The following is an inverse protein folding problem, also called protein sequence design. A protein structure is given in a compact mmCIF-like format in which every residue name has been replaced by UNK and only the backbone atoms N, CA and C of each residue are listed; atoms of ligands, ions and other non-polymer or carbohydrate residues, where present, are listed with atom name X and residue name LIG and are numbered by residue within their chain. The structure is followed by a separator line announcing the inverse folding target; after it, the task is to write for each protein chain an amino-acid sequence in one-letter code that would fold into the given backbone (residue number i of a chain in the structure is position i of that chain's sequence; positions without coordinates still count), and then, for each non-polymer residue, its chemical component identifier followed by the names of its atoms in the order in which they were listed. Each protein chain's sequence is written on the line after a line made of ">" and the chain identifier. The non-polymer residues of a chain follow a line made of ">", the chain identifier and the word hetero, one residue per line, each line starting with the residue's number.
data_IF_102722415038
#
_entry.id   IF_102722415038
#
_cell.length_a   1.000
_cell.length_b   1.000
_cell.length_c   1.000
_cell.angle_alpha   90.00
_cell.angle_beta   90.00
_cell.angle_gamma   90.00
#
_symmetry.space_group_name_H-M   'P 1'
#
loop_
_entity.id
_entity.type
_entity.pdbx_description
1 polymer ?
#
# COMPACT_ATOMS: atom_id res chain seq x y z
N UNK A 1 22.82 -21.23 13.95
CA UNK A 1 23.95 -19.89 13.41
C UNK A 1 23.07 -19.15 12.18
N UNK A 2 22.42 -20.00 11.26
CA UNK A 2 21.71 -19.80 10.05
C UNK A 2 20.60 -18.37 10.44
N UNK A 3 19.69 -18.89 11.47
CA UNK A 3 18.25 -18.02 11.92
C UNK A 3 19.08 -16.69 12.19
N UNK A 4 20.08 -17.21 13.20
CA UNK A 4 20.43 -15.51 13.58
C UNK A 4 21.41 -14.41 12.87
N UNK A 5 21.91 -15.08 11.41
CA UNK A 5 22.55 -14.80 10.60
C UNK A 5 21.21 -13.76 9.36
N UNK A 6 19.98 -14.55 9.30
CA UNK A 6 18.51 -14.04 8.26
C UNK A 6 17.60 -13.15 9.58
N UNK A 7 18.21 -13.11 10.87
CA UNK A 7 17.42 -11.99 11.43
C UNK A 7 18.55 -10.63 11.06
N UNK A 8 19.52 -10.84 11.27
CA UNK A 8 20.60 -9.46 11.36
C UNK A 8 20.53 -9.21 9.87
N UNK A 9 20.73 -9.89 8.73
CA UNK A 9 20.23 -9.78 7.81
C UNK A 9 18.72 -8.72 7.53
N UNK A 10 17.48 -9.22 8.03
CA UNK A 10 15.78 -8.53 7.49
C UNK A 10 16.22 -7.33 8.46
N UNK A 11 17.49 -7.00 9.75
CA UNK A 11 17.40 -6.03 11.00
C UNK A 11 17.94 -4.92 9.77
N UNK A 12 19.09 -5.16 9.11
CA UNK A 12 20.25 -4.52 8.01
C UNK A 12 19.21 -4.02 6.65
N UNK A 13 18.16 -4.88 5.89
CA UNK A 13 16.92 -4.29 5.32
C UNK A 13 16.27 -3.46 5.67
N UNK A 14 15.83 -3.62 6.93
CA UNK A 14 14.51 -2.73 7.57
C UNK A 14 15.45 -1.34 7.50
N UNK A 15 16.70 -1.28 8.34
CA UNK A 15 17.43 -0.05 8.61
C UNK A 15 17.82 0.54 6.76
N UNK A 16 17.98 0.20 5.82
CA UNK A 16 18.68 0.69 4.78
C UNK A 16 16.99 0.96 3.89
N UNK A 17 16.23 -0.14 3.98
CA UNK A 17 14.90 0.42 3.27
C UNK A 17 14.21 1.74 3.50
N UNK A 18 14.05 1.39 5.05
CA UNK A 18 14.01 3.11 5.69
C UNK A 18 14.40 4.03 5.17
N UNK A 19 15.77 4.21 5.56
CA UNK A 19 16.53 5.15 5.11
C UNK A 19 16.50 5.82 3.50
N UNK A 20 16.56 4.51 2.51
CA UNK A 20 16.50 5.54 0.99
C UNK A 20 15.09 5.99 1.47
N UNK A 21 13.64 5.20 1.79
CA UNK A 21 12.74 5.58 1.37
C UNK A 21 12.10 6.86 1.76
N UNK A 22 12.50 7.25 3.08
CA UNK A 22 12.36 8.07 3.68
C UNK A 22 13.07 9.73 3.48
N UNK A 23 14.26 9.13 2.78
CA UNK A 23 14.70 10.40 2.18
C UNK A 23 14.17 10.64 0.84
N UNK A 24 13.64 9.95 -0.08
CA UNK A 24 13.22 9.90 -1.59
C UNK A 24 12.04 11.41 -1.18
N UNK A 25 12.27 12.27 -2.06
CA UNK A 25 11.48 13.79 -2.04
C UNK A 25 10.29 13.93 -2.44
N UNK A 26 9.66 12.53 -3.18
CA UNK A 26 8.12 12.42 -3.13
C UNK A 26 6.65 12.52 -2.09
N UNK A 27 6.64 13.55 -2.24
CA UNK A 27 5.09 13.47 -1.00
C UNK A 27 3.81 13.38 -1.50
N UNK A 28 2.93 12.63 -1.25
CA UNK A 28 1.64 12.12 -1.99
C UNK A 28 0.55 12.39 -0.99
N UNK A 29 0.31 13.00 -0.46
CA UNK A 29 -0.61 12.79 0.87
C UNK A 29 -1.95 12.79 -0.09
N UNK A 30 -2.82 13.24 -0.90
CA UNK A 30 -4.06 13.25 -1.45
C UNK A 30 -4.57 12.15 -0.51
N UNK A 31 -5.29 11.03 -1.09
CA UNK A 31 -6.39 10.15 -0.34
C UNK A 31 -6.24 10.16 1.48
N UNK A 32 -4.96 10.56 2.01
CA UNK A 32 -4.63 9.84 3.02
C UNK A 32 -4.51 11.75 3.71
N UNK A 33 -4.58 12.07 3.58
CA UNK A 33 -4.39 13.53 4.60
C UNK A 33 -5.06 13.61 5.75
N UNK A 34 -5.90 13.22 5.94
CA UNK A 34 -6.92 13.12 7.45
C UNK A 34 -6.04 11.83 8.16
N UNK A 35 -5.48 10.88 7.67
CA UNK A 35 -4.73 9.97 8.54
C UNK A 35 -4.21 10.65 9.55
N UNK A 36 -3.13 11.58 9.75
CA UNK A 36 -2.16 11.88 10.84
C UNK A 36 -3.02 12.66 11.61
N UNK A 37 -4.20 13.35 11.45
CA UNK A 37 -4.95 14.39 11.80
C UNK A 37 -6.10 13.39 12.95
N UNK A 38 -6.24 12.08 12.06
CA UNK A 38 -7.51 11.11 12.75
C UNK A 38 -6.40 10.45 13.76
N UNK A 39 -5.36 10.17 13.82
CA UNK A 39 -4.03 9.77 14.70
C UNK A 39 -3.86 10.64 16.05
N UNK A 40 -3.90 11.60 15.53
CA UNK A 40 -3.71 12.23 16.26
C UNK A 40 -5.01 12.60 17.70
N UNK A 41 -5.68 12.81 17.01
CA UNK A 41 -7.35 13.28 17.95
C UNK A 41 -7.25 11.92 18.87
N UNK A 42 -6.75 10.27 18.13
CA UNK A 42 -7.12 9.21 18.84
C UNK A 42 -6.06 9.26 19.72
N UNK A 43 -5.01 9.79 19.60
CA UNK A 43 -3.85 9.87 21.05
C UNK A 43 -4.06 10.56 21.63
N UNK A 44 -4.83 11.53 21.57
CA UNK A 44 -4.85 13.27 21.90
C UNK A 44 -5.82 13.63 23.04
N UNK A 45 -6.90 12.98 22.31
CA UNK A 45 -8.71 13.01 22.70
C UNK A 45 -9.24 11.94 23.18
N UNK A 46 -8.64 10.33 22.55
CA UNK A 46 -9.34 9.45 22.47
C UNK A 46 -10.70 8.92 21.66
N UNK A 47 -10.76 10.05 20.59
CA UNK A 47 -11.74 9.68 20.00
C UNK A 47 -11.33 9.60 18.27
N UNK A 48 -12.39 9.74 17.01
CA UNK A 48 -11.64 9.82 15.94
C UNK A 48 -12.29 11.02 14.85
N UNK A 49 -13.24 11.42 15.22
CA UNK A 49 -13.52 12.63 14.97
C UNK A 49 -12.26 13.85 14.43
N UNK A 50 -12.69 14.45 13.66
CA UNK A 50 -11.65 15.44 13.01
C UNK A 50 -12.21 17.08 13.19
N UNK A 51 -13.29 17.07 14.43
CA UNK A 51 -13.81 18.18 14.91
C UNK A 51 -12.75 19.81 15.24
N UNK A 52 -11.68 19.27 15.92
CA UNK A 52 -10.64 20.59 15.72
C UNK A 52 -10.22 20.55 14.87
N UNK A 53 -10.33 19.98 13.21
CA UNK A 53 -9.53 20.43 12.14
C UNK A 53 -10.50 21.01 11.40
N UNK A 54 -11.85 21.51 11.98
CA UNK A 54 -12.80 22.02 10.73
C UNK A 54 -12.30 23.07 9.56
N UNK A 55 -11.56 23.96 9.87
CA UNK A 55 -11.54 25.44 9.31
C UNK A 55 -10.24 24.75 8.60
N UNK A 56 -9.08 23.32 8.92
CA UNK A 56 -8.55 22.81 7.63
C UNK A 56 -8.94 22.47 6.48
N UNK A 57 -10.19 21.80 7.37
CA UNK A 57 -10.92 20.54 6.06
C UNK A 57 -12.11 21.91 5.24
N UNK A 58 -12.38 22.87 6.39
CA UNK A 58 -12.93 23.73 4.65
C UNK A 58 -12.18 24.32 3.73
N UNK A 59 -11.16 24.15 4.17
CA UNK A 59 -9.87 25.38 3.68
C UNK A 59 -9.66 24.27 1.98
N UNK A 60 -9.32 23.01 2.62
CA UNK A 60 -9.40 21.82 1.66
C UNK A 60 -10.39 21.28 1.03
N UNK A 61 -11.64 21.84 0.68
CA UNK A 61 -13.32 22.16 0.19
C UNK A 61 -13.94 20.58 0.59
N UNK A 62 -13.69 20.25 2.20
CA UNK A 62 -14.37 19.22 2.58
C UNK A 62 -13.82 17.89 1.80
N UNK A 63 -12.77 17.73 0.92
CA UNK A 63 -12.46 17.02 0.45
C UNK A 63 -12.08 15.79 1.50
N UNK A 64 -12.78 14.17 1.16
CA UNK A 64 -12.44 13.14 1.91
C UNK A 64 -13.20 13.17 3.67
N UNK A 65 -13.62 14.41 3.43
CA UNK A 65 -14.19 13.95 5.31
C UNK A 65 -15.99 14.06 4.61
N UNK A 66 -16.38 13.22 5.77
CA UNK A 66 -18.11 13.48 6.23
C UNK A 66 -18.39 13.48 7.33
N UNK A 67 -19.32 14.35 7.44
CA UNK A 67 -19.98 14.45 8.65
C UNK A 67 -20.96 13.72 8.80
N UNK A 68 -21.41 13.02 10.25
CA UNK A 68 -21.95 11.99 11.21
C UNK A 68 -23.02 12.55 11.45
N UNK A 69 -24.60 12.67 11.51
CA UNK A 69 -25.28 12.84 12.62
C UNK A 69 -25.82 12.06 13.14
N UNK A 70 -25.73 11.96 14.64
CA UNK A 70 -26.83 11.26 15.56
C UNK A 70 -28.17 11.34 14.58
N UNK A 71 -29.09 10.30 14.27
CA UNK A 71 -29.04 8.82 14.71
C UNK A 71 -28.19 8.08 13.73
N UNK A 72 -27.83 8.65 12.56
CA UNK A 72 -27.55 7.72 11.30
C UNK A 72 -27.45 8.47 9.83
N UNK A 73 -27.55 10.16 10.32
CA UNK A 73 -27.60 10.58 9.23
C UNK A 73 -25.89 11.00 8.39
N UNK A 74 -25.55 10.22 7.45
CA UNK A 74 -24.08 10.49 6.76
C UNK A 74 -24.45 11.99 5.89
N UNK A 75 -23.72 13.13 5.64
CA UNK A 75 -23.62 13.54 4.64
C UNK A 75 -22.41 14.04 3.91
N UNK A 76 -22.16 13.70 3.01
CA UNK A 76 -21.26 14.02 2.19
C UNK A 76 -20.41 15.61 1.66
N UNK A 77 -19.58 15.64 1.08
CA UNK A 77 -18.98 16.83 1.18
C UNK A 77 -19.69 18.45 0.54
N UNK A 78 -21.07 18.28 0.60
CA UNK A 78 -22.05 19.35 0.37
C UNK A 78 -22.73 19.61 1.77
N UNK A 79 -21.77 19.01 3.10
CA UNK A 79 -22.26 19.31 4.07
C UNK A 79 -23.27 20.04 5.20
N UNK A 80 -22.25 21.89 4.56
CA UNK A 80 -21.82 23.11 5.58
C UNK A 80 -21.67 22.56 6.72
N UNK A 81 -21.28 23.38 7.79
CA UNK A 81 -20.93 23.69 8.88
C UNK A 81 -21.04 21.71 10.16
N UNK A 82 -21.47 20.93 9.44
CA UNK A 82 -21.81 19.88 10.38
C UNK A 82 -22.41 19.88 11.50
N UNK A 83 -23.37 20.72 11.60
CA UNK A 83 -24.29 21.45 12.73
C UNK A 83 -24.91 20.17 13.38
N UNK A 84 -24.84 20.02 14.69
CA UNK A 84 -25.27 18.76 15.24
C UNK A 84 -24.61 17.00 15.40
N UNK A 85 -23.67 17.56 14.43
CA UNK A 85 -22.71 16.46 14.30
C UNK A 85 -21.44 16.20 14.53
N UNK A 86 -20.66 14.93 13.76
CA UNK A 86 -19.10 14.77 14.34
C UNK A 86 -18.28 15.24 12.54
N UNK A 87 -17.06 15.27 12.31
CA UNK A 87 -16.69 15.13 10.90
C UNK A 87 -15.63 14.12 11.60
N UNK A 88 -15.93 13.02 10.38
CA UNK A 88 -15.02 12.21 10.37
C UNK A 88 -14.00 12.17 8.84
N UNK A 89 -13.22 11.43 8.74
CA UNK A 89 -12.01 10.70 7.58
C UNK A 89 -12.80 10.02 6.81
N UNK A 90 -13.60 9.98 5.67
CA UNK A 90 -14.44 8.88 4.72
C UNK A 90 -13.64 7.73 5.10
N UNK A 91 -12.06 7.62 4.37
CA UNK A 91 -11.47 6.44 4.71
C UNK A 91 -11.35 5.76 5.56
N UNK A 92 -10.91 4.18 5.78
CA UNK A 92 -11.31 3.43 6.55
C UNK A 92 -10.09 3.74 7.63
N UNK A 93 -10.90 3.56 9.20
CA UNK A 93 -9.82 3.89 10.53
C UNK A 93 -8.80 2.92 10.56
N UNK A 94 -8.80 1.59 9.90
CA UNK A 94 -7.91 0.58 9.96
C UNK A 94 -6.34 1.39 10.09
N UNK A 95 -6.04 1.97 8.66
CA UNK A 95 -5.18 3.03 8.41
C UNK A 95 -4.33 3.86 9.72
N UNK A 96 -5.43 5.00 10.31
CA UNK A 96 -5.04 5.81 10.97
C UNK A 96 -4.44 4.99 12.20
N UNK A 97 -5.23 4.09 12.57
CA UNK A 97 -5.13 2.79 13.94
C UNK A 97 -3.52 2.42 13.65
N UNK A 98 -3.30 1.52 13.01
CA UNK A 98 -1.70 1.22 12.52
C UNK A 98 -1.05 2.43 12.84
N UNK A 99 -0.89 3.56 12.09
CA UNK A 99 -0.44 4.50 12.10
C UNK A 99 0.06 5.23 13.06
N UNK A 100 -0.89 5.16 14.56
CA UNK A 100 -1.16 5.82 15.43
C UNK A 100 0.60 5.66 16.23
N UNK A 101 0.96 4.37 16.76
CA UNK A 101 1.87 3.94 17.44
C UNK A 101 3.20 4.56 17.11
N UNK A 102 2.93 4.96 15.41
CA UNK A 102 4.43 5.19 14.97
C UNK A 102 4.22 6.81 15.19
N UNK A 103 2.98 7.67 14.83
CA UNK A 103 3.20 8.38 14.85
C UNK A 103 3.46 9.81 16.29
N UNK A 104 2.94 8.49 17.45
CA UNK A 104 3.58 8.92 18.76
C UNK A 104 4.77 8.72 19.02
N UNK A 105 5.75 7.79 18.36
CA UNK A 105 7.08 7.61 18.47
C UNK A 105 7.03 8.74 17.82
N UNK A 106 7.43 9.08 16.59
CA UNK A 106 7.69 10.72 15.71
C UNK A 106 7.66 11.75 17.14
N UNK A 107 5.96 11.91 17.50
CA UNK A 107 5.75 13.52 18.46
C UNK A 107 6.97 13.08 19.80
N UNK A 108 7.04 12.27 20.16
CA UNK A 108 7.87 11.81 21.52
C UNK A 108 9.50 12.17 21.18
N UNK A 109 9.95 11.59 20.16
CA UNK A 109 10.92 11.85 19.21
C UNK A 109 11.88 13.33 19.11
N UNK A 110 10.11 13.85 18.41
CA UNK A 110 10.51 15.50 18.93
C UNK A 110 10.53 16.14 20.23
N UNK A 111 9.69 16.00 20.34
CA UNK A 111 9.59 16.69 21.67
C UNK A 111 10.77 16.49 22.57
N UNK A 112 11.80 15.19 22.70
CA UNK A 112 12.83 15.04 23.13
C UNK A 112 14.00 15.62 22.53
N UNK A 113 13.87 15.94 21.35
CA UNK A 113 15.13 16.53 20.52
C UNK A 113 14.55 17.94 20.31
N UNK A 114 13.52 18.46 20.75
CA UNK A 114 13.41 20.36 20.92
C UNK A 114 14.87 21.01 21.37
N UNK A 115 15.24 20.62 22.53
CA UNK A 115 16.65 21.47 22.73
C UNK A 115 17.53 21.45 22.11
N UNK A 116 17.42 20.54 20.77
CA UNK A 116 18.87 20.72 19.86
C UNK A 116 17.61 21.16 18.66
N UNK A 117 16.97 20.74 17.99
CA UNK A 117 15.95 21.52 16.78
C UNK A 117 15.93 22.10 17.06
N UNK A 118 15.31 23.50 18.00
CA UNK A 118 15.03 24.50 17.77
C UNK A 118 16.26 25.66 18.00
N UNK A 119 17.19 25.72 17.16
CA UNK A 119 18.37 26.25 16.49
C UNK A 119 18.18 26.90 15.13
N UNK A 120 18.29 28.48 15.01
CA UNK A 120 17.23 29.26 14.13
C UNK A 120 17.85 28.79 12.80
N UNK A 121 19.72 28.45 12.55
CA UNK A 121 20.26 27.58 11.70
C UNK A 121 19.67 26.28 10.81
N UNK A 122 18.50 25.83 11.30
CA UNK A 122 18.11 24.91 11.27
C UNK A 122 16.91 24.97 9.87
N UNK A 123 15.97 26.53 10.36
CA UNK A 123 14.57 26.78 9.85
C UNK A 123 14.81 27.91 8.55
N UNK A 124 13.88 27.63 7.43
CA UNK A 124 13.83 28.52 6.32
C UNK A 124 14.31 27.65 5.03
N UNK A 125 14.48 26.54 5.01
CA UNK A 125 14.92 26.07 4.08
C UNK A 125 13.48 25.16 3.31
N UNK A 126 12.64 24.94 3.87
CA UNK A 126 11.13 24.37 3.36
C UNK A 126 10.03 24.30 4.50
N UNK A 127 8.77 24.98 4.08
CA UNK A 127 7.72 24.81 4.82
C UNK A 127 7.43 23.90 5.79
N UNK A 128 7.22 22.52 4.68
CA UNK A 128 6.80 21.24 5.41
C UNK A 128 7.79 20.69 6.42
N UNK A 129 9.22 21.00 6.40
CA UNK A 129 10.28 20.32 7.72
C UNK A 129 10.68 20.95 8.61
N UNK A 130 10.45 22.58 8.17
CA UNK A 130 10.13 23.72 9.12
C UNK A 130 9.27 23.15 10.16
N UNK A 131 8.16 23.29 9.80
CA UNK A 131 6.87 22.39 10.19
C UNK A 131 7.22 21.67 11.20
N UNK A 132 7.77 20.69 10.74
CA UNK A 132 8.02 18.97 11.07
C UNK A 132 9.20 19.54 12.41
N UNK A 133 10.07 19.93 12.18
CA UNK A 133 11.41 20.15 13.31
C UNK A 133 10.72 21.69 14.36
N UNK A 134 9.80 22.02 14.55
CA UNK A 134 8.43 22.57 15.30
C UNK A 134 7.78 21.90 15.85
N UNK A 135 7.80 20.30 15.88
CA UNK A 135 6.74 19.25 15.98
C UNK A 135 5.77 19.46 15.84
N UNK A 136 5.10 20.87 14.45
CA UNK A 136 3.96 20.52 14.42
C UNK A 136 3.57 19.70 13.27
N UNK A 137 2.95 18.46 13.46
CA UNK A 137 2.51 16.98 13.11
C UNK A 137 1.80 17.40 11.81
N UNK A 138 0.60 18.21 12.37
CA UNK A 138 -0.31 18.86 11.11
C UNK A 138 0.14 19.61 10.00
N UNK A 139 1.19 20.68 10.21
CA UNK A 139 1.45 21.29 9.11
C UNK A 139 3.00 20.67 8.32
N UNK A 140 3.27 19.41 9.23
CA UNK A 140 4.30 18.47 8.14
C UNK A 140 3.70 17.01 8.40
N UNK A 141 2.25 16.98 7.78
CA UNK A 141 1.62 16.10 7.57
C UNK A 141 1.96 14.94 6.54
N UNK A 142 2.26 15.51 5.44
CA UNK A 142 2.75 15.10 4.22
C UNK A 142 3.99 14.18 4.44
N UNK A 143 4.78 14.70 5.31
CA UNK A 143 6.19 14.07 5.36
C UNK A 143 6.43 13.23 6.65
N UNK A 144 4.81 13.76 7.78
CA UNK A 144 4.45 12.43 8.90
C UNK A 144 4.14 11.31 8.03
N UNK A 145 3.29 11.78 6.95
CA UNK A 145 2.16 10.02 6.29
C UNK A 145 3.70 9.41 5.67
N UNK A 146 4.44 10.25 4.84
CA UNK A 146 5.71 9.54 4.18
C UNK A 146 6.83 8.74 5.05
N UNK A 147 7.31 9.26 6.24
CA UNK A 147 8.04 8.58 7.25
C UNK A 147 7.09 7.24 8.16
N UNK A 148 5.91 7.38 8.46
CA UNK A 148 5.01 5.99 8.90
C UNK A 148 4.88 4.61 7.72
N UNK A 149 4.99 5.50 6.49
CA UNK A 149 4.29 4.73 4.73
C UNK A 149 5.71 4.14 4.85
N UNK A 150 6.67 4.70 4.53
CA UNK A 150 8.45 4.19 4.82
C UNK A 150 8.84 3.25 5.79
N UNK A 151 8.27 3.11 7.04
CA UNK A 151 8.24 2.40 8.37
C UNK A 151 7.47 1.11 7.86
N UNK A 152 6.15 0.90 7.53
CA UNK A 152 5.40 -0.32 7.04
C UNK A 152 6.25 -0.90 6.04
N UNK A 153 6.49 0.01 4.94
CA UNK A 153 7.46 -1.10 3.72
C UNK A 153 8.60 -1.40 4.09
N UNK A 154 9.33 -0.60 4.93
CA UNK A 154 10.59 -1.28 5.42
C UNK A 154 10.60 -2.67 6.65
N UNK A 155 9.53 -2.56 7.29
CA UNK A 155 8.88 -3.55 7.92
C UNK A 155 8.30 -4.90 7.62
N UNK A 156 7.53 -4.47 6.29
CA UNK A 156 6.98 -5.76 5.09
C UNK A 156 8.52 -6.18 4.73
N UNK A 157 9.39 -5.51 4.06
CA UNK A 157 10.37 -5.89 3.49
C UNK A 157 11.55 -6.88 4.34
N UNK A 158 11.78 -6.26 5.72
CA UNK A 158 12.33 -7.25 6.52
C UNK A 158 11.45 -8.79 6.64
N UNK A 159 9.87 -8.58 6.65
CA UNK A 159 9.34 -9.75 6.98
C UNK A 159 9.41 -11.04 5.25
N UNK A 160 9.75 -10.34 4.59
CA UNK A 160 9.98 -10.77 3.41
C UNK A 160 11.19 -11.70 3.05
N UNK A 161 12.22 -10.88 3.81
CA UNK A 161 13.39 -11.48 3.97
C UNK A 161 13.52 -12.57 4.83
N UNK A 162 12.95 -12.53 6.33
CA UNK A 162 12.63 -13.36 7.00
C UNK A 162 11.98 -14.93 6.26
N UNK A 163 11.07 -14.27 5.42
CA UNK A 163 10.10 -15.84 5.00
C UNK A 163 10.96 -16.32 3.90
N UNK A 164 11.71 -15.09 2.86
CA UNK A 164 12.57 -15.72 2.03
C UNK A 164 13.65 -16.35 2.40
N UNK A 165 14.45 -16.22 3.48
CA UNK A 165 15.35 -17.14 4.39
C UNK A 165 15.53 -18.26 4.84
N UNK A 166 13.78 -18.92 5.00
CA UNK A 166 13.33 -20.00 5.27
C UNK A 166 13.62 -20.85 3.83
N UNK A 167 13.84 -21.05 2.83
CA UNK A 167 13.86 -21.21 1.65
C UNK A 167 15.19 -21.41 0.84
N UNK A 168 15.43 -19.87 1.06
CA UNK A 168 16.67 -18.75 0.14
C UNK A 168 17.59 -18.87 1.08
N UNK A 169 19.01 -19.15 0.54
CA UNK A 169 20.64 -18.42 1.08
C UNK A 169 20.32 -17.02 1.66
N UNK A 170 21.11 -16.48 2.40
CA UNK A 170 20.52 -15.04 2.81
C UNK A 170 20.68 -13.90 2.08
N UNK A 171 22.09 -14.45 0.81
CA UNK A 171 22.06 -13.36 -0.27
C UNK A 171 21.04 -12.96 -0.84
N UNK A 172 20.43 -14.28 -1.08
CA UNK A 172 19.28 -14.03 -2.20
C UNK A 172 17.50 -13.69 -1.64
N UNK A 173 17.89 -14.14 -0.32
CA UNK A 173 16.80 -13.67 0.89
C UNK A 173 16.45 -12.11 0.59
N UNK A 174 17.69 -11.67 1.13
CA UNK A 174 17.92 -10.00 1.30
C UNK A 174 17.64 -9.55 -0.49
N UNK A 175 18.33 -10.06 -1.77
CA UNK A 175 17.66 -9.93 -2.75
C UNK A 175 16.28 -9.49 -3.20
N UNK A 176 15.63 -10.51 -2.97
CA UNK A 176 14.72 -10.57 -2.66
C UNK A 176 14.12 -9.69 -2.19
N UNK A 177 13.90 -9.40 -0.81
CA UNK A 177 13.07 -8.19 -0.45
C UNK A 177 13.60 -6.65 -0.66
N UNK A 178 14.85 -7.31 -1.37
CA UNK A 178 15.47 -5.55 -2.15
C UNK A 178 14.61 -5.23 -3.95
N UNK A 179 14.21 -6.48 -4.21
CA UNK A 179 13.33 -6.66 -5.26
C UNK A 179 11.93 -6.12 -4.81
N UNK A 180 11.47 -6.82 -3.77
CA UNK A 180 10.28 -5.90 -3.38
C UNK A 180 10.39 -4.72 -3.03
N UNK A 181 11.32 -3.84 -2.08
CA UNK A 181 11.28 -2.69 -1.40
C UNK A 181 11.91 -1.71 -2.53
N UNK A 182 12.21 -2.19 -3.81
CA UNK A 182 13.08 -1.15 -4.85
C UNK A 182 12.17 -1.29 -6.12
N UNK A 183 12.08 -2.59 -6.72
CA UNK A 183 11.48 -2.73 -8.20
C UNK A 183 10.11 -2.94 -7.76
N UNK A 184 9.58 -2.90 -6.90
CA UNK A 184 7.68 -2.80 -6.92
C UNK A 184 7.36 -1.48 -6.40
N UNK A 185 5.46 -1.33 -6.61
CA UNK A 185 5.07 -0.03 -6.23
C UNK A 185 4.88 0.13 -4.34
N UNK A 186 5.72 -0.52 -3.97
CA UNK A 186 6.54 -0.79 -2.48
C UNK A 186 7.34 0.71 -2.47
N UNK A 187 7.87 0.73 -3.37
CA UNK A 187 8.74 2.03 -3.38
C UNK A 187 8.28 3.75 -3.88
N UNK A 188 7.15 3.45 -5.01
CA UNK A 188 6.71 4.38 -5.48
C UNK A 188 5.16 4.31 -4.91
N UNK A 189 5.06 4.23 -4.46
CA UNK A 189 3.20 4.65 -4.37
C UNK A 189 2.97 3.89 -2.49
N UNK A 190 3.45 2.75 -1.72
CA UNK A 190 3.72 2.57 -0.71
C UNK A 190 3.86 2.91 0.54
N UNK A 191 5.01 4.03 0.27
CA UNK A 191 5.88 4.22 0.95
C UNK A 191 6.07 5.87 0.81
N UNK A 192 5.08 6.02 0.11
CA UNK A 192 5.10 7.75 -0.23
C UNK A 192 3.98 8.47 0.56
N UNK A 193 3.01 7.92 1.26
CA UNK A 193 2.31 8.44 1.41
C UNK A 193 0.72 7.03 2.97
N UNK A 194 -0.02 7.78 3.51
CA UNK A 194 -0.34 6.53 4.30
C UNK A 194 -1.83 6.03 3.53
N UNK A 195 -1.85 6.12 1.93
CA UNK A 195 -2.29 5.30 1.06
C UNK A 195 -3.24 3.77 2.12
N UNK A 196 -4.28 3.53 1.79
CA UNK A 196 -4.19 1.95 2.34
C UNK A 196 -3.36 0.43 1.92
N UNK A 197 -2.34 0.89 0.48
CA UNK A 197 -1.90 -0.06 -0.05
C UNK A 197 -0.39 -0.38 0.80
N UNK A 198 -0.12 0.62 1.45
CA UNK A 198 1.23 0.54 2.07
C UNK A 198 0.91 -0.51 3.36
N UNK A 199 0.25 -0.04 4.19
CA UNK A 199 -0.42 -1.15 5.20
C UNK A 199 -1.02 -2.21 4.68
N UNK A 200 -1.51 -2.46 3.39
CA UNK A 200 -2.04 -3.66 2.57
C UNK A 200 -1.49 -4.37 2.65
N UNK A 201 -0.01 -4.03 1.84
CA UNK A 201 1.12 -5.06 1.72
C UNK A 201 1.47 -5.24 3.16
N UNK A 202 1.67 -4.66 4.05
CA UNK A 202 2.68 -5.22 5.76
C UNK A 202 1.63 -6.29 6.06
N UNK A 203 -0.05 -6.02 6.36
CA UNK A 203 -0.66 -6.98 6.96
C UNK A 203 -0.47 -8.35 5.64
N UNK A 204 -0.46 -8.54 4.52
CA UNK A 204 -0.26 -9.81 3.90
C UNK A 204 0.99 -10.28 3.99
N UNK A 205 1.90 -9.63 4.52
CA UNK A 205 3.32 -9.77 4.18
C UNK A 205 3.42 -10.71 5.37
N UNK A 206 2.89 -10.20 6.54
CA UNK A 206 2.45 -10.63 7.99
C UNK A 206 1.80 -12.08 8.01
N UNK A 207 0.92 -11.94 7.00
CA UNK A 207 0.02 -13.51 7.11
C UNK A 207 0.83 -14.45 6.41
N UNK A 208 1.48 -13.87 4.98
CA UNK A 208 2.09 -15.11 4.28
C UNK A 208 3.35 -15.44 5.16
N UNK A 209 4.23 -14.84 6.03
CA UNK A 209 5.40 -14.91 7.12
C UNK A 209 4.23 -15.76 8.06
N UNK A 210 3.57 -15.75 8.76
CA UNK A 210 3.00 -16.79 9.48
C UNK A 210 2.73 -17.86 8.67
N UNK A 211 1.99 -18.45 7.94
CA UNK A 211 1.70 -19.06 6.83
C UNK A 211 2.29 -20.23 6.52
N UNK A 212 3.77 -19.39 5.88
CA UNK A 212 4.91 -20.30 5.53
C UNK A 212 5.90 -20.73 6.42
N UNK A 213 5.64 -21.20 7.45
CA UNK A 213 6.06 -21.44 8.60
C UNK A 213 6.23 -23.11 8.39
N UNK A 214 6.87 -23.74 8.79
CA UNK A 214 7.05 -25.48 8.51
C UNK A 214 6.36 -25.61 10.48
N UNK A 215 6.70 -24.93 11.54
CA UNK A 215 6.17 -24.99 12.80
C UNK A 215 5.09 -24.69 13.21
N UNK A 216 3.49 -25.49 12.40
CA UNK A 216 2.79 -24.94 12.48
C UNK A 216 2.18 -25.13 13.78
N UNK A 217 1.76 -23.69 15.13
CA UNK A 217 1.29 -23.55 16.14
C UNK A 217 -0.20 -22.97 15.42
N UNK A 218 -1.50 -22.93 16.54
CA UNK A 218 -2.55 -22.46 16.84
C UNK A 218 -2.01 -20.43 16.57
N UNK A 219 -1.30 -20.62 17.79
CA UNK A 219 -1.28 -18.99 17.45
C UNK A 219 -0.93 -18.05 16.39
N UNK A 220 -0.09 -19.39 14.98
CA UNK A 220 0.61 -18.40 13.86
C UNK A 220 -0.67 -18.24 12.90
N UNK A 221 -1.84 -19.14 13.56
CA UNK A 221 -3.30 -18.47 12.92
C UNK A 221 -4.00 -17.54 12.98
N UNK A 222 -4.14 -17.73 14.84
CA UNK A 222 -4.39 -16.19 14.98
C UNK A 222 -4.01 -15.40 14.59
N UNK A 223 -2.35 -15.24 14.39
CA UNK A 223 -1.90 -14.28 14.55
C UNK A 223 -2.36 -13.82 12.53
N UNK A 224 -2.44 -14.99 11.80
CA UNK A 224 -3.13 -14.71 10.45
C UNK A 224 -4.16 -14.40 10.05
N UNK A 225 -5.51 -14.74 11.23
CA UNK A 225 -6.70 -14.47 11.36
C UNK A 225 -7.07 -12.74 11.56
N UNK A 226 -6.03 -12.60 12.57
CA UNK A 226 -5.58 -11.05 12.96
C UNK A 226 -5.29 -9.88 11.48
N UNK A 227 -4.05 -10.57 10.93
CA UNK A 227 -3.65 -9.56 10.31
C UNK A 227 -4.49 -9.68 8.87
N UNK A 228 -5.50 -10.93 8.66
CA UNK A 228 -6.33 -10.74 7.69
C UNK A 228 -7.20 -9.91 7.82
N UNK A 229 -8.26 -9.65 9.26
CA UNK A 229 -9.24 -9.24 9.50
C UNK A 229 -8.74 -7.63 9.24
N UNK A 230 -7.08 -7.07 9.85
CA UNK A 230 -6.96 -5.77 9.89
C UNK A 230 -7.09 -5.19 8.53
N UNK A 231 -6.34 -6.41 7.58
CA UNK A 231 -6.28 -6.01 6.10
C UNK A 231 -7.83 -5.20 5.69
N UNK A 232 -8.92 -6.25 6.09
CA UNK A 232 -10.29 -5.15 5.65
C UNK A 232 -10.87 -4.31 6.02
N UNK A 233 -10.10 -4.04 7.90
CA UNK A 233 -10.52 -2.57 8.35
C UNK A 233 -9.50 -1.45 7.19
N UNK A 234 -8.59 -1.89 7.04
CA UNK A 234 -7.36 -0.79 6.39
C UNK A 234 -7.85 -0.76 4.97
N UNK A 235 -8.58 -1.89 4.22
CA UNK A 235 -9.25 -1.71 3.05
C UNK A 235 -10.04 -2.91 2.51
N UNK A 236 -11.26 -2.09 2.03
CA UNK A 236 -12.52 -2.99 1.71
C UNK A 236 -11.86 -4.86 0.93
N UNK A 237 -10.95 -4.11 -0.22
CA UNK A 237 -10.49 -5.22 -1.33
C UNK A 237 -9.81 -6.50 -0.29
N UNK A 238 -9.32 -6.09 0.63
CA UNK A 238 -8.57 -6.84 1.43
C UNK A 238 -9.63 -8.11 2.22
N UNK A 239 -11.32 -7.91 2.19
CA UNK A 239 -12.22 -9.01 2.21
C UNK A 239 -11.26 -9.90 1.44
N UNK A 240 -10.94 -9.60 0.69
CA UNK A 240 -10.19 -11.22 -0.66
C UNK A 240 -9.26 -12.00 0.38
N UNK A 241 -8.43 -11.60 1.05
CA UNK A 241 -7.30 -11.39 1.62
C UNK A 241 -7.64 -12.70 3.12
N UNK A 242 -8.77 -11.98 3.12
CA UNK A 242 -9.07 -13.13 4.48
C UNK A 242 -10.30 -14.13 4.54
N UNK A 243 -10.84 -13.68 3.39
CA UNK A 243 -11.90 -15.17 2.77
C UNK A 243 -10.54 -16.22 2.32
N UNK A 244 -9.91 -15.92 1.12
CA UNK A 244 -8.73 -16.95 0.74
C UNK A 244 -7.93 -17.51 1.42
N UNK A 245 -7.61 -16.66 2.81
CA UNK A 245 -6.60 -17.42 3.66
C UNK A 245 -7.77 -18.30 4.38
N UNK A 246 -8.63 -17.60 4.76
CA UNK A 246 -10.01 -18.51 5.32
C UNK A 246 -10.39 -20.26 4.42
N UNK A 247 -10.25 -20.02 3.50
CA UNK A 247 -10.68 -21.28 2.86
C UNK A 247 -9.12 -22.08 2.28
N UNK A 248 -8.23 -21.49 2.38
CA UNK A 248 -6.96 -21.73 2.58
C UNK A 248 -6.50 -22.81 3.76
N UNK A 249 -7.05 -21.97 5.10
CA UNK A 249 -6.73 -23.11 6.39
C UNK A 249 -7.80 -24.09 6.23
N UNK A 250 -8.65 -23.82 5.86
CA UNK A 250 -10.24 -24.87 5.95
C UNK A 250 -9.46 -26.17 5.24
N UNK A 251 -9.16 -25.79 4.24
CA UNK A 251 -8.58 -27.21 3.36
C UNK A 251 -7.53 -27.63 3.69
N UNK A 252 -6.19 -27.17 3.70
CA UNK A 252 -5.12 -27.53 4.52
C UNK A 252 -4.99 -28.06 5.78
N UNK A 253 -5.63 -26.99 7.01
CA UNK A 253 -5.21 -26.77 8.15
C UNK A 253 -6.39 -27.34 9.12
N UNK A 254 -7.66 -27.81 8.78
CA UNK A 254 -8.92 -27.66 9.33
C UNK A 254 -8.81 -27.75 11.19
N UNK A 255 -8.14 -28.13 11.66
CA UNK A 255 -7.79 -27.96 12.92
C UNK A 255 -7.16 -27.01 13.38
N UNK A 256 -7.06 -25.86 12.65
CA UNK A 256 -6.64 -24.61 13.41
C UNK A 256 -7.54 -23.48 12.65
N UNK A 257 -8.54 -23.82 11.97
CA UNK A 257 -9.75 -23.02 11.70
C UNK A 257 -10.24 -21.98 12.73
N UNK A 258 -10.30 -22.56 14.06
CA UNK A 258 -11.15 -21.91 14.89
C UNK A 258 -10.11 -20.92 15.71
N UNK A 259 -8.71 -21.39 15.36
CA UNK A 259 -7.57 -20.03 15.28
C UNK A 259 -7.45 -19.24 14.79
N UNK A 260 -7.57 -19.38 13.86
CA UNK A 260 -7.84 -17.94 12.44
C UNK A 260 -9.33 -17.40 12.88
N UNK A 261 -10.36 -18.71 13.30
CA UNK A 261 -11.74 -17.32 13.40
C UNK A 261 -11.31 -16.60 14.08
N UNK A 262 -11.13 -16.97 15.89
CA UNK A 262 -10.70 -16.00 16.95
C UNK A 262 -9.71 -14.88 16.57
N UNK A 263 -8.61 -15.62 15.76
CA UNK A 263 -7.73 -13.98 15.61
C UNK A 263 -8.93 -12.84 14.75
N UNK A 264 -9.49 -13.59 13.51
CA UNK A 264 -10.47 -12.43 12.73
C UNK A 264 -11.23 -12.27 13.75
N UNK A 265 -12.43 -12.92 14.42
CA UNK A 265 -13.26 -12.33 14.82
C UNK A 265 -12.67 -11.07 16.44
N UNK A 266 -11.85 -11.52 16.67
CA UNK A 266 -11.30 -10.03 17.57
C UNK A 266 -11.43 -8.73 16.73
N UNK A 267 -10.34 -9.00 15.95
CA UNK A 267 -10.40 -7.39 15.36
C UNK A 267 -11.50 -6.95 14.54
N UNK A 268 -12.48 -8.15 13.88
CA UNK A 268 -13.85 -7.76 13.21
C UNK A 268 -14.66 -6.94 14.52
N UNK A 269 -14.53 -8.04 15.55
CA UNK A 269 -15.68 -7.26 16.64
C UNK A 269 -15.58 -5.96 17.08
N UNK A 270 -14.02 -5.27 17.34
CA UNK A 270 -13.35 -4.26 17.71
C UNK A 270 -14.38 -3.16 16.31
N UNK A 271 -13.59 -3.58 14.62
CA UNK A 271 -14.29 -2.60 13.77
C UNK A 271 -15.54 -2.60 13.56
N UNK A 272 -16.66 -3.43 13.60
CA UNK A 272 -17.84 -3.68 13.71
C UNK A 272 -18.00 -2.51 15.24
N UNK A 273 -18.07 -2.88 15.82
CA UNK A 273 -18.04 -2.20 17.35
C UNK A 273 -18.00 -0.52 17.41
N UNK A 274 -16.89 -0.32 16.41
CA UNK A 274 -16.59 1.20 16.55
C UNK A 274 -17.45 1.67 15.51
N UNK A 275 -17.25 0.51 14.11
CA UNK A 275 -18.54 1.36 13.01
C UNK A 275 -19.84 1.25 13.41
N UNK A 276 -20.83 0.77 14.56
CA UNK A 276 -22.07 0.77 14.94
C UNK A 276 -21.89 1.79 16.14
N UNK A 277 -21.31 2.12 16.73
CA UNK A 277 -20.92 3.53 17.54
C UNK A 277 -21.26 4.43 17.03
N UNK A 278 -20.44 5.23 15.99
CA UNK A 278 -20.24 6.61 15.18
C UNK A 278 -21.45 6.17 14.05
N UNK A 279 -21.78 5.65 13.50
CA UNK A 279 -21.89 5.78 12.50
C UNK A 279 -23.57 4.58 11.97
N UNK A 280 -23.95 4.02 13.51
CA UNK A 280 -25.09 3.38 13.79
C UNK A 280 -25.77 2.06 12.98
N UNK A 281 -24.37 1.50 11.77
CA UNK A 281 -24.26 0.71 10.93
C UNK A 281 -22.91 -0.17 11.28
N UNK A 282 -23.12 -1.62 10.31
CA UNK A 282 -21.76 -2.26 10.51
C UNK A 282 -20.54 -1.85 9.89
N UNK A 283 -20.74 -1.08 8.63
CA UNK A 283 -19.81 -0.67 7.99
C UNK A 283 -20.26 0.61 7.12
N UNK A 284 -18.63 1.68 7.13
CA UNK A 284 -19.03 3.33 6.69
C UNK A 284 -19.10 3.53 5.35
N UNK A 285 -19.38 4.72 5.22
CA UNK A 285 -20.15 4.85 3.91
C UNK A 285 -18.75 4.82 3.14
N UNK A 286 -17.67 4.36 3.21
CA UNK A 286 -16.47 3.87 2.37
C UNK A 286 -16.56 2.56 2.07
N UNK A 287 -17.50 1.90 2.66
CA UNK A 287 -17.45 0.09 2.24
C UNK A 287 -18.65 -0.34 1.51
N UNK A 288 -19.90 1.33 1.35
CA UNK A 288 -20.96 0.73 0.62
C UNK A 288 -21.14 0.64 -0.87
N UNK A 289 -19.55 0.91 -1.56
CA UNK A 289 -20.04 1.05 -2.89
C UNK A 289 -20.47 -0.29 -3.61
N UNK A 290 -21.07 0.49 -4.41
CA UNK A 290 -21.62 -1.02 -5.23
C UNK A 290 -20.95 -0.46 -6.74
N UNK A 291 -20.71 -1.94 -7.74
CA UNK A 291 -20.31 -1.73 -8.60
C UNK A 291 -21.73 -1.87 -9.50
N UNK A 292 -21.29 -1.19 -10.96
CA UNK A 292 -22.71 -0.74 -11.68
C UNK A 292 -22.88 -2.75 -12.55
N UNK A 293 -24.59 -2.31 -12.09
CA UNK A 293 -24.85 -3.73 -13.15
C UNK A 293 -24.24 -4.39 -13.96
N UNK A 294 -24.60 -5.87 -14.07
CA UNK A 294 -23.70 -6.51 -15.39
C UNK A 294 -24.84 -7.09 -15.79
N UNK A 295 -25.15 -6.05 -16.59
CA UNK A 295 -26.82 -6.49 -17.00
C UNK A 295 -26.50 -5.76 -18.90
N UNK A 296 -25.48 -5.61 -19.47
CA UNK A 296 -25.14 -5.46 -20.66
C UNK A 296 -23.50 -6.19 -21.16
N UNK A 297 -23.00 -5.68 -22.27
CA UNK A 297 -22.19 -6.21 -23.22
C UNK A 297 -21.04 -4.80 -22.81
N UNK A 298 -21.77 -3.71 -22.60
CA UNK A 298 -21.08 -2.28 -22.26
C UNK A 298 -20.63 -2.64 -20.78
N UNK A 299 -21.31 -2.88 -19.97
CA UNK A 299 -20.75 -3.43 -18.84
C UNK A 299 -19.19 -4.63 -18.47
N UNK A 300 -19.74 -5.62 -19.60
CA UNK A 300 -18.44 -6.78 -19.66
C UNK A 300 -17.27 -5.84 -20.29
N UNK A 301 -17.46 -5.16 -21.32
CA UNK A 301 -16.74 -4.34 -21.82
C UNK A 301 -15.56 -3.55 -21.47
N UNK A 302 -16.21 -2.45 -20.17
CA UNK A 302 -15.41 -2.22 -19.39
C UNK A 302 -14.73 -2.83 -18.47
N UNK A 303 -15.41 -3.64 -17.90
CA UNK A 303 -14.38 -4.10 -16.99
C UNK A 303 -13.26 -4.91 -17.52
N UNK A 304 -13.08 -5.85 -19.17
CA UNK A 304 -12.60 -6.30 -19.75
C UNK A 304 -11.26 -4.91 -19.97
N UNK A 305 -11.71 -3.60 -20.43
CA UNK A 305 -10.56 -2.59 -20.58
C UNK A 305 -9.93 -2.46 -19.40
N UNK A 306 -10.77 -2.17 -18.15
CA UNK A 306 -10.23 -1.99 -16.98
C UNK A 306 -8.95 -2.50 -16.56
N UNK A 307 -9.69 -4.38 -16.68
CA UNK A 307 -8.42 -5.26 -16.39
C UNK A 307 -7.17 -5.53 -17.33
N UNK A 308 -7.21 -4.98 -18.88
CA UNK A 308 -6.49 -4.93 -19.95
C UNK A 308 -5.60 -3.70 -19.74
N UNK A 309 -6.12 -2.43 -19.00
CA UNK A 309 -5.70 -1.04 -18.41
C UNK A 309 -5.17 -1.18 -17.21
N UNK A 310 -4.98 -1.98 -16.04
CA UNK A 310 -4.21 -2.06 -14.89
C UNK A 310 -3.23 -3.14 -15.83
N UNK A 311 -3.47 -4.34 -15.86
CA UNK A 311 -2.37 -5.18 -16.27
C UNK A 311 -1.14 -4.55 -17.39
N UNK A 312 -1.66 -3.96 -18.09
CA UNK A 312 -0.87 -3.85 -19.60
C UNK A 312 -0.50 -2.17 -20.60
N UNK A 313 -1.36 -1.06 -19.83
CA UNK A 313 -1.61 -0.22 -20.07
C UNK A 313 -0.06 1.13 -19.87
N UNK A 314 0.91 1.58 -20.58
CA UNK A 314 1.74 1.86 -20.57
C UNK A 314 1.95 2.71 -19.07
N UNK A 315 1.16 3.58 -18.51
CA UNK A 315 0.98 4.68 -17.59
C UNK A 315 -0.10 3.82 -16.23
N UNK A 316 -0.46 2.80 -16.52
CA UNK A 316 -1.51 2.42 -14.76
C UNK A 316 -1.02 0.80 -15.05
N UNK A 317 -0.12 0.26 -16.11
CA UNK A 317 0.05 -1.58 -16.43
C UNK A 317 1.01 -2.12 -15.24
N UNK A 318 0.57 -2.70 -14.15
CA UNK A 318 1.13 -3.67 -13.52
C UNK A 318 2.75 -3.55 -13.97
N UNK A 319 2.15 -4.88 -15.34
CA UNK A 319 3.28 -5.93 -15.87
C UNK A 319 4.55 -4.21 -16.60
N UNK A 320 3.73 -3.51 -17.21
CA UNK A 320 5.27 -2.58 -17.68
C UNK A 320 5.69 -1.58 -16.66
N UNK A 321 5.01 -1.23 -15.39
CA UNK A 321 5.86 -1.04 -14.35
C UNK A 321 6.53 -1.94 -13.68
N UNK A 322 5.90 -2.95 -13.74
CA UNK A 322 6.73 -4.22 -12.52
C UNK A 322 6.65 -5.38 -13.70
N UNK A 323 7.90 -5.59 -14.69
CA UNK A 323 8.00 -6.39 -15.64
C UNK A 323 8.81 -7.59 -14.54
N UNK A 324 9.02 -7.14 -13.90
CA UNK A 324 9.92 -8.52 -12.70
C UNK A 324 8.72 -9.55 -12.43
N UNK A 325 7.11 -9.35 -12.15
CA UNK A 325 6.47 -9.97 -11.73
C UNK A 325 5.68 -10.78 -12.91
N UNK A 326 6.56 -10.63 -14.35
CA UNK A 326 6.33 -11.95 -15.30
C UNK A 326 7.22 -13.31 -14.84
N UNK A 327 8.02 -13.25 -13.87
CA UNK A 327 8.73 -14.24 -13.74
C UNK A 327 8.35 -15.27 -12.19
N UNK A 328 7.33 -14.27 -11.42
CA UNK A 328 6.23 -14.57 -10.36
C UNK A 328 5.47 -15.91 -11.44
N UNK A 329 4.98 -15.79 -12.64
CA UNK A 329 4.45 -17.20 -13.23
C UNK A 329 5.15 -18.16 -12.92
N UNK A 330 6.61 -18.09 -13.71
CA UNK A 330 7.64 -19.13 -13.52
C UNK A 330 7.81 -19.74 -12.53
N UNK A 331 7.81 -18.50 -11.40
CA UNK A 331 7.97 -19.63 -10.21
C UNK A 331 6.76 -20.11 -9.40
N UNK A 332 5.74 -19.49 -10.07
CA UNK A 332 4.60 -20.44 -9.74
C UNK A 332 3.95 -21.65 -10.62
N UNK A 333 4.31 -21.77 -11.68
CA UNK A 333 4.62 -22.75 -12.54
C UNK A 333 6.02 -23.89 -11.61
N UNK A 334 6.73 -22.77 -11.30
CA UNK A 334 7.60 -23.96 -10.58
C UNK A 334 7.06 -24.60 -9.36
N UNK A 335 6.69 -24.14 -8.36
CA UNK A 335 5.37 -24.31 -6.94
C UNK A 335 4.73 -25.26 -7.54
N UNK A 336 3.52 -25.79 -8.85
CA UNK A 336 2.98 -26.74 -9.00
C UNK A 336 3.88 -27.93 -9.34
N UNK A 337 5.07 -27.90 -10.52
CA UNK A 337 5.57 -28.70 -10.40
C UNK A 337 6.25 -29.54 -9.51
N UNK A 338 6.78 -28.86 -8.56
CA UNK A 338 7.54 -29.28 -7.05
C UNK A 338 6.69 -29.45 -6.24
N UNK A 339 5.45 -29.32 -6.33
CA UNK A 339 4.59 -29.00 -4.86
C UNK A 339 4.69 -28.39 -3.72
N UNK A 340 5.80 -27.18 -4.07
CA UNK A 340 6.34 -26.02 -3.00
C UNK A 340 5.39 -25.52 -2.50
N UNK A 341 5.34 -26.28 -0.72
CA UNK A 341 4.35 -25.17 -0.07
C UNK A 341 2.45 -25.64 -0.51
N UNK A 342 2.74 -27.07 -1.28
CA UNK A 342 1.22 -26.91 -2.18
C UNK A 342 0.17 -27.33 -0.85
N UNK A 343 -1.15 -26.29 -0.97
CA UNK A 343 -1.70 -25.25 -1.98
C UNK A 343 -1.57 -24.12 -2.08
N UNK A 344 -0.63 -23.73 -0.85
CA UNK A 344 -0.70 -21.98 -0.51
C UNK A 344 -0.20 -21.38 -1.94
N UNK A 345 0.53 -21.28 -2.69
CA UNK A 345 0.54 -20.94 -4.18
C UNK A 345 -0.39 -20.82 -5.00
N UNK A 346 -1.21 -21.48 -4.97
CA UNK A 346 -2.57 -21.76 -5.44
C UNK A 346 -3.34 -20.84 -4.99
N UNK A 347 -3.59 -20.25 -3.82
CA UNK A 347 -4.26 -19.56 -3.12
C UNK A 347 -3.98 -18.36 -2.98
N UNK A 348 -2.37 -18.16 -3.29
CA UNK A 348 -1.78 -16.53 -3.52
C UNK A 348 -2.02 -15.87 -4.47
N UNK A 349 -1.90 -16.99 -5.99
CA UNK A 349 -2.32 -16.46 -7.31
C UNK A 349 -4.01 -16.38 -7.63
N UNK A 350 -4.74 -17.61 -7.00
CA UNK A 350 -6.34 -16.75 -6.58
C UNK A 350 -6.68 -15.60 -6.40
N UNK A 351 -6.30 -15.33 -5.43
CA UNK A 351 -6.08 -14.12 -4.46
C UNK A 351 -5.79 -12.94 -5.13
N UNK A 352 -4.44 -12.82 -6.15
CA UNK A 352 -4.27 -11.59 -6.92
C UNK A 352 -4.63 -11.63 -8.13
N UNK A 353 -5.08 -12.82 -8.55
CA UNK A 353 -6.35 -12.84 -9.83
C UNK A 353 -7.59 -12.17 -9.75
N UNK A 354 -8.24 -12.86 -7.88
CA UNK A 354 -9.57 -11.70 -7.46
C UNK A 354 -9.56 -10.78 -7.27
N UNK A 355 -8.15 -10.02 -6.81
CA UNK A 355 -7.97 -8.38 -6.55
C UNK A 355 -8.19 -7.86 -7.44
N UNK A 356 -7.31 -8.63 -8.36
CA UNK A 356 -7.28 -7.73 -10.03
C UNK A 356 -8.37 -7.62 -10.60
N UNK A 357 -9.43 -8.71 -10.51
CA UNK A 357 -10.58 -8.65 -10.77
C UNK A 357 -11.65 -7.60 -10.01
N UNK A 358 -11.52 -7.92 -8.74
CA UNK A 358 -12.48 -6.81 -8.02
C UNK A 358 -12.55 -5.43 -8.27
N UNK A 359 -10.70 -4.84 -8.49
CA UNK A 359 -10.23 -3.64 -8.72
C UNK A 359 -11.09 -3.25 -9.95
N UNK A 360 -11.03 -3.97 -10.98
CA UNK A 360 -11.42 -3.53 -11.89
C UNK A 360 -12.69 -3.70 -12.58
N UNK A 361 -13.66 -4.12 -10.86
CA UNK A 361 -14.87 -4.32 -11.55
C UNK A 361 -15.55 -3.15 -10.81
N UNK A 362 -14.89 -2.63 -9.68
CA UNK A 362 -15.56 -1.75 -8.36
C UNK A 362 -15.60 -0.72 -8.24
N UNK A 363 -14.17 -0.06 -9.62
CA UNK A 363 -13.75 0.98 -9.48
C UNK A 363 -14.33 1.87 -10.44
N UNK A 364 -15.16 2.26 -10.35
CA UNK A 364 -15.73 3.07 -11.59
C UNK A 364 -14.64 4.27 -11.95
N UNK A 365 -13.85 4.35 -10.99
CA UNK A 365 -12.08 5.25 -11.76
C UNK A 365 -11.49 4.28 -11.60
N UNK A 366 -11.44 3.44 -12.96
CA UNK A 366 -10.45 2.65 -12.80
C UNK A 366 -8.69 2.82 -13.46
N UNK A 367 -8.55 4.13 -13.43
CA UNK A 367 -7.61 4.85 -13.48
C UNK A 367 -6.71 5.21 -12.10
N UNK A 368 -7.59 5.10 -11.37
CA UNK A 368 -6.76 5.21 -9.99
C UNK A 368 -6.93 6.50 -9.61
N UNK A 369 -6.97 7.46 -10.29
CA UNK A 369 -7.05 8.76 -9.69
C UNK A 369 -5.90 9.69 -10.14
N UNK A 370 -5.43 10.43 -9.21
CA UNK A 370 -4.25 11.32 -9.28
C UNK A 370 -3.43 10.20 -8.44
N UNK A 371 -2.47 9.35 -9.21
CA UNK A 371 -1.49 8.60 -8.42
C UNK A 371 -0.41 8.37 -9.73
N UNK A 372 0.70 7.23 -8.73
CA UNK A 372 1.86 6.90 -9.67
C UNK A 372 1.49 5.48 -10.17
N UNK A 373 1.67 5.04 -11.33
CA UNK A 373 1.84 4.11 -12.10
C UNK A 373 0.39 3.00 -11.42
N UNK A 374 0.80 1.89 -11.31
CA UNK A 374 -0.45 0.68 -11.02
C UNK A 374 -0.82 0.88 -9.46
N UNK A 375 -1.65 2.05 -8.92
CA UNK A 375 -1.62 2.28 -7.44
C UNK A 375 -2.96 1.19 -6.92
N UNK A 376 -4.10 1.19 -7.69
CA UNK A 376 -4.62 -0.08 -7.23
C UNK A 376 -4.29 -1.54 -7.13
N UNK A 377 -3.33 -1.80 -8.13
CA UNK A 377 -3.04 -3.37 -7.78
C UNK A 377 -1.80 -3.46 -7.22
N UNK A 378 -1.32 -2.60 -6.55
CA UNK A 378 -0.13 -2.70 -5.44
C UNK A 378 0.09 -3.46 -4.47
N UNK A 379 -0.65 -3.48 -4.10
CA UNK A 379 -1.00 -4.76 -3.37
C UNK A 379 -0.95 -6.05 -3.69
N UNK A 380 -0.59 -6.27 -4.62
CA UNK A 380 -0.28 -7.82 -4.88
C UNK A 380 1.31 -7.50 -4.88
N UNK A 381 1.94 -7.14 -4.72
CA UNK A 381 3.33 -6.60 -4.74
C UNK A 381 4.03 -7.85 -3.62
N UNK A 382 3.57 -8.16 -2.31
CA UNK A 382 4.29 -9.14 -1.71
C UNK A 382 3.67 -10.76 -1.95
N UNK A 383 2.36 -10.70 -2.75
CA UNK A 383 1.98 -11.98 -3.35
C UNK A 383 2.67 -12.62 -4.66
N UNK A 384 3.06 -11.72 -5.54
CA UNK A 384 4.08 -12.16 -6.45
C UNK A 384 5.41 -11.75 -5.96
N UNK A 385 6.02 -11.34 -5.10
CA UNK A 385 7.70 -11.08 -5.14
C UNK A 385 7.93 -12.37 -3.84
N UNK A 386 6.59 -13.06 -3.10
CA UNK A 386 6.76 -14.45 -2.56
C UNK A 386 6.81 -15.84 -3.65
N UNK A 387 5.90 -15.89 -4.96
CA UNK A 387 5.92 -16.79 -5.86
C UNK A 387 7.32 -16.60 -6.26
N UNK A 388 8.29 -15.64 -6.06
CA UNK A 388 9.59 -15.76 -7.25
C UNK A 388 10.72 -16.62 -6.09
N UNK A 389 10.52 -17.21 -4.59
CA UNK A 389 10.89 -18.35 -3.82
C UNK A 389 10.96 -18.93 -4.83
N UNK A 390 10.54 -19.75 -5.31
CA UNK A 390 10.47 -21.31 -5.82
C UNK A 390 11.14 -21.26 -7.39
N UNK A 391 11.02 -20.26 -7.59
CA UNK A 391 11.97 -20.03 -8.99
C UNK A 391 13.46 -20.30 -8.84
N UNK A 392 14.00 -18.99 -7.79
CA UNK A 392 14.90 -18.67 -7.29
C UNK A 392 15.33 -20.25 -6.37
N UNK A 393 14.82 -20.54 -5.60
CA UNK A 393 15.36 -21.87 -4.85
C UNK A 393 15.97 -22.73 -5.78
N UNK A 394 15.24 -23.06 -7.20
CA UNK A 394 15.64 -23.84 -8.63
C UNK A 394 17.01 -23.42 -8.93
N UNK A 395 16.99 -22.07 -8.87
CA UNK A 395 18.08 -21.59 -9.81
C UNK A 395 19.64 -21.78 -8.66
N UNK A 396 19.36 -21.72 -7.35
CA UNK A 396 20.57 -22.24 -6.42
C UNK A 396 20.80 -23.91 -6.64
N UNK A 397 19.47 -24.59 -6.70
CA UNK A 397 19.86 -25.88 -6.21
C UNK A 397 20.81 -26.98 -8.06
N UNK A 398 19.96 -26.00 -8.94
CA UNK A 398 20.56 -26.22 -10.75
C UNK A 398 22.21 -25.92 -10.70
N UNK A 399 22.27 -25.24 -9.71
CA UNK A 399 24.29 -24.08 -9.53
C UNK A 399 23.77 -23.35 -11.09
N UNK A 400 23.25 -23.62 -11.94
CA UNK A 400 23.11 -22.69 -13.42
C UNK A 400 21.66 -22.19 -13.91
N UNK A 401 21.37 -20.90 -13.62
CA UNK A 401 20.12 -20.55 -14.64
C UNK A 401 20.67 -20.33 -16.09
N UNK A 402 19.94 -20.53 -17.01
CA UNK A 402 19.76 -20.14 -18.27
C UNK A 402 20.54 -18.31 -18.09
N UNK A 403 21.96 -18.46 -18.88
CA UNK A 403 22.72 -17.17 -18.74
C UNK A 403 21.29 -16.15 -19.51
N UNK A 404 20.68 -16.25 -20.63
CA UNK A 404 19.86 -15.58 -20.99
C UNK A 404 18.53 -14.88 -20.10
N UNK A 405 18.17 -16.25 -19.45
CA UNK A 405 16.95 -15.82 -18.48
C UNK A 405 17.44 -15.24 -17.28
N UNK A 406 18.86 -15.36 -16.86
CA UNK A 406 19.49 -14.56 -15.70
C UNK A 406 19.93 -13.15 -16.02
N UNK A 407 20.08 -12.67 -17.29
CA UNK A 407 20.47 -11.49 -18.01
C UNK A 407 19.11 -10.72 -18.41
N UNK A 408 17.50 -11.61 -18.52
CA UNK A 408 16.15 -10.76 -18.56
C UNK A 408 15.67 -10.92 -17.12
N UNK A 409 15.77 -11.50 -16.12
CA UNK A 409 15.56 -11.31 -14.60
C UNK A 409 15.65 -10.01 -14.03
N UNK A 410 17.56 -10.03 -14.78
CA UNK A 410 18.28 -8.57 -14.34
C UNK A 410 17.34 -7.45 -14.86
N UNK A 411 17.44 -7.23 -15.96
CA UNK A 411 17.08 -6.53 -16.78
C UNK A 411 15.88 -5.57 -16.55
N UNK A 412 14.70 -6.89 -16.27
CA UNK A 412 14.16 -6.55 -15.53
C UNK A 412 13.71 -5.83 -14.38
N UNK A 413 14.28 -6.32 -13.26
CA UNK A 413 14.92 -5.41 -11.85
C UNK A 413 14.77 -4.21 -12.06
N UNK A 414 16.04 -4.46 -13.40
CA UNK A 414 16.89 -2.65 -13.13
C UNK A 414 16.09 -1.92 -13.72
N UNK A 415 14.71 -2.14 -14.69
CA UNK A 415 14.12 -1.53 -15.21
C UNK A 415 12.72 -1.14 -14.34
N UNK A 416 12.17 -2.60 -13.45
CA UNK A 416 11.33 -2.05 -12.76
C UNK A 416 11.91 -0.89 -11.20
N UNK A 417 13.27 -1.20 -11.17
CA UNK A 417 14.01 0.00 -10.10
C UNK A 417 13.74 1.11 -10.55
N UNK A 418 14.10 1.63 -11.56
CA UNK A 418 14.08 2.69 -12.52
C UNK A 418 12.81 3.37 -12.76
N UNK A 419 11.50 2.49 -12.67
CA UNK A 419 10.59 2.98 -13.35
C UNK A 419 9.77 3.66 -12.00
N UNK A 420 9.98 2.69 -10.19
CA UNK A 420 9.91 2.92 -9.28
C UNK A 420 10.46 4.24 -8.54
N UNK A 421 11.83 4.39 -8.38
CA UNK A 421 12.75 5.31 -8.18
C UNK A 421 11.96 6.38 -9.35
N UNK A 422 12.01 6.32 -9.84
CA UNK A 422 11.56 7.87 -10.88
C UNK A 422 9.88 8.16 -10.13
N UNK A 423 8.86 7.21 -9.68
CA UNK A 423 7.99 7.76 -9.03
C UNK A 423 7.99 7.96 -7.60
N UNK A 424 9.36 7.27 -6.96
CA UNK A 424 9.41 8.26 -5.49
C UNK A 424 10.74 8.92 -5.27
N UNK A 425 10.83 9.26 -6.82
CA UNK A 425 12.83 10.87 -6.70
C UNK A 425 12.16 11.86 -7.16
N UNK A 426 11.00 11.83 -8.08
CA UNK A 426 10.66 13.01 -8.98
C UNK A 426 9.04 13.45 -9.15
N UNK A 427 9.07 14.44 -8.89
CA UNK A 427 7.39 15.16 -8.50
C UNK A 427 6.82 15.63 -10.20
N UNK A 428 7.78 15.78 -11.26
CA UNK A 428 7.35 15.73 -12.42
C UNK A 428 6.45 14.38 -12.60
N UNK A 429 6.67 13.50 -12.81
CA UNK A 429 6.11 11.98 -12.54
C UNK A 429 4.51 11.77 -12.11
N UNK A 430 4.50 12.85 -11.23
CA UNK A 430 2.97 13.19 -10.31
C UNK A 430 2.06 14.11 -11.14
N UNK A 431 2.51 14.77 -11.78
CA UNK A 431 2.20 16.34 -12.10
C UNK A 431 1.93 15.99 -13.97
N UNK A 432 2.35 14.19 -14.19
CA UNK A 432 1.89 14.11 -15.34
C UNK A 432 0.28 13.37 -15.42
N UNK A 433 -0.34 13.62 -13.94
CA UNK A 433 -2.23 13.51 -14.17
C UNK A 433 -2.63 14.50 -14.67
N UNK A 434 -2.28 15.88 -14.30
CA UNK A 434 -2.44 17.13 -14.21
C UNK A 434 -2.43 17.92 -15.67
N UNK A 435 -0.81 16.96 -15.88
CA UNK A 435 -0.48 17.79 -17.11
C UNK A 435 0.06 17.27 -18.64
N UNK A 436 -0.53 17.70 -19.64
CA UNK A 436 -1.24 18.79 -20.14
C UNK A 436 -2.46 19.23 -20.14
N UNK A 437 -3.49 17.78 -19.52
CA UNK A 437 -4.77 18.06 -18.78
C UNK A 437 -4.92 16.84 -17.93
N UNK A 438 -6.30 17.06 -17.31
CA UNK A 438 -6.58 16.18 -16.08
C UNK A 438 -6.64 14.90 -16.98
N UNK A 439 -6.03 14.12 -16.29
CA UNK A 439 -5.90 12.71 -16.89
C UNK A 439 -7.45 11.96 -16.25
N UNK A 440 -7.73 12.17 -15.36
CA UNK A 440 -9.66 12.11 -14.46
C UNK A 440 -10.58 12.31 -15.64
N UNK A 441 -10.52 13.79 -16.35
CA UNK A 441 -11.00 13.94 -17.55
C UNK A 441 -10.85 13.43 -19.43
N UNK A 442 -9.27 12.73 -19.36
CA UNK A 442 -9.00 12.06 -20.47
C UNK A 442 -8.33 11.39 -20.13
N UNK A 443 -8.73 9.98 -19.53
CA UNK A 443 -8.76 8.89 -19.23
C UNK A 443 -8.06 8.25 -20.93
N UNK A 444 -8.26 8.83 -21.93
CA UNK A 444 -7.08 7.75 -23.10
C UNK A 444 -5.76 8.32 -22.97
N UNK A 445 -5.19 8.88 -22.09
CA UNK A 445 -3.89 9.84 -21.44
C UNK A 445 -3.18 8.26 -21.04
N UNK A 446 -4.18 7.21 -20.24
CA UNK A 446 -3.48 5.93 -20.03
C UNK A 446 -2.95 4.91 -20.46
N UNK A 447 -3.23 5.16 -22.09
CA UNK A 447 -2.93 4.37 -23.40
C UNK A 447 -1.52 5.02 -23.97
N UNK A 448 -1.60 6.21 -24.07
CA UNK A 448 -0.35 7.10 -24.61
C UNK A 448 0.90 6.82 -24.18
N UNK A 449 1.55 5.95 -24.85
CA UNK A 449 2.63 5.22 -25.25
C UNK A 449 4.20 6.87 -25.65
N UNK A 450 3.35 7.69 -26.49
CA UNK A 450 4.16 9.14 -26.39
C UNK A 450 4.20 9.46 -25.46
N UNK A 451 3.68 9.59 -24.52
CA UNK A 451 3.70 10.21 -22.93
C UNK A 451 3.48 9.40 -21.52
N UNK A 452 4.88 9.07 -21.64
CA UNK A 452 5.22 8.22 -20.32
C UNK A 452 5.39 8.57 -18.99
N UNK A 453 4.26 8.42 -18.07
CA UNK A 453 4.31 8.90 -16.99
C UNK A 453 5.49 9.13 -16.31
N UNK A 454 6.26 7.71 -16.01
CA UNK A 454 7.80 7.49 -15.69
C UNK A 454 9.21 8.12 -16.06
N UNK A 455 8.55 8.52 -17.89
CA UNK A 455 9.91 9.29 -18.24
C UNK A 455 9.64 11.20 -18.03
N UNK A 456 8.82 11.52 -17.55
CA UNK A 456 8.34 12.89 -17.54
C UNK A 456 9.39 13.52 -16.48
N UNK A 457 10.00 14.76 -17.03
CA UNK A 457 11.28 15.68 -16.37
C UNK A 457 13.02 14.94 -16.50
N UNK A 458 12.58 14.07 -17.25
CA UNK A 458 13.71 13.16 -18.24
C UNK A 458 13.67 13.82 -19.84
N UNK A 459 12.61 13.20 -20.49
CA UNK A 459 12.43 13.54 -21.59
C UNK A 459 11.59 15.18 -22.13
N UNK A 460 12.85 15.94 -22.41
CA UNK A 460 12.25 17.68 -23.43
C UNK A 460 11.48 17.78 -24.19
N UNK A 461 10.20 17.70 -24.18
CA UNK A 461 9.24 17.03 -25.49
C UNK A 461 9.00 19.15 -26.41
N UNK A 462 9.33 19.32 -27.43
CA UNK A 462 8.74 20.42 -27.86
C UNK A 462 7.46 20.70 -27.37
N UNK A 463 6.83 21.97 -27.25
CA UNK A 463 5.33 22.09 -26.75
C UNK A 463 4.88 22.39 -25.17
N UNK A 464 5.47 21.68 -24.19
CA UNK A 464 5.25 21.70 -23.05
C UNK A 464 6.16 22.27 -22.41
N UNK A 465 5.90 23.61 -22.43
CA UNK A 465 6.61 25.16 -21.53
C UNK A 465 6.12 24.98 -20.43
N UNK A 466 6.84 25.08 -19.74
CA UNK A 466 7.11 24.96 -18.24
C UNK A 466 6.79 26.60 -17.86
N UNK A 467 4.93 27.17 -17.87
CA UNK A 467 5.28 27.60 -16.73
C UNK A 467 5.13 27.27 -15.46
N UNK A 468 5.85 27.36 -14.80
CA UNK A 468 5.86 26.78 -13.01
C UNK A 468 4.62 27.53 -12.40
N UNK A 469 4.02 27.24 -12.02
CA UNK A 469 2.76 27.92 -10.67
C UNK A 469 3.52 27.76 -9.82
N UNK A 470 4.38 28.78 -8.70
CA UNK A 470 4.61 28.95 -7.60
C UNK A 470 3.54 28.30 -6.53
N UNK A 471 3.40 27.10 -6.38
CA UNK A 471 2.55 26.51 -5.13
C UNK A 471 2.11 25.28 -5.15
N UNK A 472 2.26 24.14 -4.61
CA UNK A 472 1.75 22.84 -4.37
C UNK A 472 2.12 22.89 -3.27
#
# INVERSE_FOLDING_TARGET
>A
MLACEVLRAAAAVFGFVFFVHALSPALTSGDSRWTVPVALSLLERGDTNLDEYLDLIRENGYYAAECVRPPDAVAGPAMGDCAGGHIYNRYPIGVPVLAAPVVFAIRVSLDLAEPWLARPALFGIHPIIDAFLRADLIGSRALVEMLVASFFIALAAALMALTAGRFLAVRRAVGLALVFAFATPAWSTGSRALYQHGPSMLVATIAIWLLAREDRRAIHFVGAGAAAALGYAVRPTNLLLLVVIALFVVHRHRRFFLAYAAGSAAVLACFLTYNFSIYGRALPSYYSQTPPPLDSWQALAWILHSLAAQLGSPNRGLLIFTPVFLFSLAGLWRAFRTRWLAPLPAYLAALAALQTAVVARYYDFWTGGHCYGPRLTSDLAPLLVFLLIPLLADWSRAGFAPRRTLGLFGAAILFSVFVHARGALSVETHRWNIDPVDVDHHQQRVWDWRDLQFLRGIVIRPGLTHETPASL
#
